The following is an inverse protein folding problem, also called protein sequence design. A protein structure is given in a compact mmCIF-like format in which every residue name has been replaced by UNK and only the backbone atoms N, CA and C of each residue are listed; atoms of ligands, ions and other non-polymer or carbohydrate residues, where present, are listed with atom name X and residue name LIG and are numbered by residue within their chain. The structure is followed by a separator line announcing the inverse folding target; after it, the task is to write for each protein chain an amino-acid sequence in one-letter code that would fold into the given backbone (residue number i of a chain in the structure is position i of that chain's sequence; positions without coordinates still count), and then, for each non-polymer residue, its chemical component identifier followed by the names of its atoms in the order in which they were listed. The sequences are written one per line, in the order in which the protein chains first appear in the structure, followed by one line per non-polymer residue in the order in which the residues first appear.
data_IF_651387849817
#
_entry.id   IF_651387849817
#
_cell.length_a   1.000
_cell.length_b   1.000
_cell.length_c   1.000
_cell.angle_alpha   90.00
_cell.angle_beta   90.00
_cell.angle_gamma   90.00
#
_symmetry.space_group_name_H-M   'P 1'
#
loop_
_entity.id
_entity.type
_entity.pdbx_description
1 polymer ?
#
# COMPACT_ATOMS: atom_id res chain seq x y z
N UNK A 1 -22.80 4.69 -4.04
CA UNK A 1 -21.56 5.64 -3.12
C UNK A 1 -20.85 4.39 -2.09
N UNK A 2 -19.20 4.28 -2.18
CA UNK A 2 -18.59 3.63 -1.30
C UNK A 2 -18.95 3.84 0.43
N UNK A 3 -19.18 3.21 0.89
CA UNK A 3 -19.61 2.92 2.52
C UNK A 3 -18.27 3.15 3.61
N UNK A 4 -18.46 3.53 4.77
CA UNK A 4 -17.08 3.62 5.75
C UNK A 4 -16.37 2.05 5.81
N UNK A 5 -17.76 1.02 5.75
CA UNK A 5 -17.10 -0.53 5.91
C UNK A 5 -16.61 -1.03 4.84
N UNK A 6 -16.88 -0.23 3.20
CA UNK A 6 -16.00 -0.64 2.27
C UNK A 6 -14.42 -0.53 2.04
N UNK A 7 -14.46 0.84 2.41
CA UNK A 7 -13.41 1.77 2.58
C UNK A 7 -12.53 0.78 3.11
N UNK A 8 -12.62 0.71 4.45
CA UNK A 8 -12.25 -0.26 5.17
C UNK A 8 -11.52 -1.93 4.88
N UNK A 9 -12.15 -2.35 4.89
CA UNK A 9 -12.18 -3.54 3.75
C UNK A 9 -11.31 -3.65 2.46
N UNK A 10 -11.63 -2.43 1.82
CA UNK A 10 -10.80 -2.45 0.63
C UNK A 10 -9.41 -2.00 1.27
N UNK A 11 -8.85 -1.27 2.35
CA UNK A 11 -7.82 -0.87 2.75
C UNK A 11 -7.21 -1.80 2.97
N UNK A 12 -8.11 -2.93 4.11
CA UNK A 12 -6.93 -4.03 4.96
C UNK A 12 -6.57 -5.11 3.30
N UNK A 13 -7.42 -5.59 2.59
CA UNK A 13 -7.29 -6.25 1.33
C UNK A 13 -6.52 -6.02 0.88
N UNK A 14 -6.20 -4.88 0.22
CA UNK A 14 -5.14 -4.49 -0.72
C UNK A 14 -3.71 -4.10 0.21
N UNK A 15 -3.67 -3.75 1.48
CA UNK A 15 -2.45 -3.62 2.33
C UNK A 15 -2.06 -4.70 2.90
N UNK A 16 -2.68 -6.47 3.16
CA UNK A 16 -2.42 -7.39 3.28
C UNK A 16 -1.70 -8.02 1.71
N UNK A 17 -2.92 -7.87 0.87
CA UNK A 17 -1.90 -8.41 -0.38
C UNK A 17 -1.14 -7.99 -0.49
N UNK A 18 -0.05 -6.59 -0.62
CA UNK A 18 0.84 -6.09 -0.97
C UNK A 18 1.83 -6.60 0.53
N UNK A 19 1.66 -6.61 1.34
CA UNK A 19 2.86 -7.53 2.35
C UNK A 19 3.08 -9.04 1.96
N UNK A 20 1.97 -9.18 1.31
CA UNK A 20 1.86 -10.95 1.05
C UNK A 20 2.99 -10.71 -0.10
N UNK A 21 2.96 -10.30 -1.00
CA UNK A 21 3.62 -10.07 -2.73
C UNK A 21 5.12 -9.72 -1.85
N UNK A 22 5.47 -8.49 -1.28
CA UNK A 22 6.45 -8.86 -0.16
C UNK A 22 7.31 -9.75 0.03
N UNK A 23 6.42 -10.41 0.67
CA UNK A 23 6.82 -11.64 1.37
C UNK A 23 7.20 -12.78 0.26
N UNK A 24 6.39 -12.72 -0.55
CA UNK A 24 7.00 -14.05 -1.75
C UNK A 24 8.24 -13.54 -2.20
N UNK A 25 8.58 -12.31 -2.51
CA UNK A 25 9.96 -11.51 -3.18
C UNK A 25 10.56 -11.79 -2.17
N UNK A 26 10.64 -11.50 -0.45
CA UNK A 26 11.54 -12.06 0.55
C UNK A 26 11.85 -13.65 0.11
N UNK A 27 11.30 -14.64 0.33
CA UNK A 27 11.22 -15.74 -0.05
C UNK A 27 12.05 -16.58 -1.24
N UNK A 28 11.68 -15.44 -2.27
CA UNK A 28 12.28 -15.94 -3.50
C UNK A 28 13.91 -15.18 -3.67
N UNK A 29 14.59 -14.85 -2.41
CA UNK A 29 16.07 -14.31 -1.99
C UNK A 29 15.84 -13.01 -3.31
N UNK A 30 14.82 -11.99 -3.69
CA UNK A 30 14.87 -11.24 -4.94
C UNK A 30 14.72 -9.41 -3.74
N UNK A 31 14.31 -10.13 -2.19
CA UNK A 31 14.85 -8.77 -1.68
C UNK A 31 15.25 -9.27 0.13
N UNK A 32 15.80 -8.05 0.43
CA UNK A 32 16.43 -8.35 1.86
C UNK A 32 15.69 -8.43 3.13
N UNK A 33 15.47 -8.56 3.97
CA UNK A 33 14.59 -9.13 4.96
C UNK A 33 14.59 -7.34 5.89
N UNK A 34 15.61 -6.75 5.50
CA UNK A 34 15.76 -5.14 5.90
C UNK A 34 14.42 -4.18 5.32
N UNK A 35 14.69 -4.99 3.92
CA UNK A 35 13.72 -4.04 2.90
C UNK A 35 12.36 -4.61 2.65
N UNK A 36 12.10 -5.54 3.30
CA UNK A 36 11.12 -6.36 3.51
C UNK A 36 10.25 -5.54 4.98
N UNK A 37 10.97 -5.34 6.14
CA UNK A 37 10.43 -4.96 6.86
C UNK A 37 9.99 -3.50 7.08
N UNK A 38 10.69 -2.85 6.11
CA UNK A 38 10.71 -1.60 6.24
C UNK A 38 9.97 -0.74 5.15
N UNK A 39 9.19 -1.65 4.35
CA UNK A 39 8.21 -1.35 3.81
C UNK A 39 6.71 -1.89 3.80
N UNK A 40 7.18 -2.67 4.71
CA UNK A 40 5.93 -3.78 5.85
C UNK A 40 5.37 -2.70 6.85
N UNK A 41 6.33 -2.00 7.27
CA UNK A 41 5.56 -1.12 8.49
C UNK A 41 4.98 0.00 8.44
N UNK A 42 4.85 0.73 7.10
CA UNK A 42 4.23 1.57 6.94
C UNK A 42 2.70 1.24 6.73
N UNK A 43 2.83 0.36 6.32
CA UNK A 43 1.42 -0.41 5.65
C UNK A 43 0.22 -1.31 6.87
N UNK A 44 1.30 -1.53 8.06
CA UNK A 44 0.80 -2.06 9.46
C UNK A 44 0.28 -1.10 10.07
N UNK A 45 1.04 -0.16 10.56
CA UNK A 45 0.50 1.44 11.09
C UNK A 45 -1.22 1.77 9.74
N UNK A 46 -1.05 1.62 8.44
CA UNK A 46 -2.14 2.31 7.62
C UNK A 46 -3.18 1.35 8.37
N UNK A 47 -3.10 -0.02 8.18
CA UNK A 47 -4.43 -0.85 8.57
C UNK A 47 -4.81 -0.52 9.72
N UNK A 48 -4.12 -0.07 10.93
CA UNK A 48 -4.32 0.61 12.17
C UNK A 48 -5.62 1.86 11.96
N UNK A 49 -4.64 3.07 11.25
CA UNK A 49 -5.55 3.90 11.07
C UNK A 49 -6.58 3.67 10.31
N UNK A 50 -6.54 3.40 9.19
CA UNK A 50 -7.64 3.10 8.30
C UNK A 50 -9.07 2.79 8.93
N UNK A 51 -8.84 1.50 10.05
CA UNK A 51 -9.68 1.30 10.95
C UNK A 51 -10.74 2.59 12.06
N UNK A 52 -9.82 2.75 12.48
CA UNK A 52 -10.40 4.24 12.93
C UNK A 52 -10.63 5.35 11.73
N UNK A 53 -10.64 5.21 10.40
CA UNK A 53 -11.11 6.45 9.45
C UNK A 53 -10.06 7.48 9.83
N UNK A 54 -8.98 7.76 10.10
CA UNK A 54 -8.19 9.12 10.41
C UNK A 54 -7.92 9.87 9.29
N UNK A 55 -8.65 10.85 8.71
CA UNK A 55 -8.62 11.46 7.62
C UNK A 55 -6.77 11.88 7.29
N UNK A 56 -6.22 12.68 8.25
CA UNK A 56 -4.88 12.85 8.09
C UNK A 56 -3.85 11.76 7.86
N UNK A 57 -4.37 10.73 8.37
CA UNK A 57 -3.59 9.23 8.36
C UNK A 57 -3.84 9.27 6.81
N UNK A 58 -4.81 9.03 5.98
CA UNK A 58 -4.88 8.48 4.78
C UNK A 58 -4.12 9.81 3.52
N UNK A 59 -4.18 10.68 4.42
CA UNK A 59 -2.68 11.93 3.19
C UNK A 59 -1.63 12.03 3.65
N UNK A 60 -1.32 11.55 4.96
CA UNK A 60 0.33 10.97 5.15
C UNK A 60 0.60 9.98 4.47
N UNK A 61 -0.33 8.46 4.52
CA UNK A 61 0.29 8.03 3.79
C UNK A 61 0.09 7.88 1.68
N UNK A 62 -0.43 8.67 1.53
CA UNK A 62 -0.71 9.17 -0.08
C UNK A 62 0.57 9.62 -0.66
N UNK A 63 1.62 10.38 0.38
CA UNK A 63 3.20 10.31 0.29
C UNK A 63 4.16 9.45 0.66
N UNK A 64 3.63 8.23 1.67
CA UNK A 64 4.45 7.18 1.63
C UNK A 64 4.64 6.44 0.91
N UNK A 65 3.26 6.16 0.06
CA UNK A 65 3.05 4.99 -1.36
C UNK A 65 3.73 5.90 -2.44
N UNK A 66 3.58 7.37 -2.88
CA UNK A 66 4.42 7.98 -3.95
C UNK A 66 5.43 7.56 -3.13
N UNK A 67 6.35 7.21 -2.43
CA UNK A 67 7.81 7.58 -2.29
C UNK A 67 8.10 5.99 -2.07
N UNK A 68 7.03 4.79 -2.04
CA UNK A 68 7.52 3.77 -2.06
C UNK A 68 7.23 3.48 -3.35
N UNK A 69 6.45 3.95 -4.22
CA UNK A 69 6.24 3.70 -6.03
C UNK A 69 7.43 4.06 -6.58
N UNK A 70 8.20 5.40 -6.20
CA UNK A 70 9.47 5.67 -7.06
C UNK A 70 10.38 4.51 -6.35
N UNK A 71 10.58 4.33 -5.29
CA UNK A 71 11.87 3.14 -5.14
C UNK A 71 11.33 1.55 -5.75
N UNK A 72 10.15 1.19 -5.69
CA UNK A 72 9.42 0.10 -6.33
C UNK A 72 10.02 0.16 -7.99
N UNK A 73 10.21 1.07 -8.63
CA UNK A 73 9.95 1.43 -10.28
C UNK A 73 11.34 1.30 -10.49
N UNK A 74 12.41 1.23 -9.64
CA UNK A 74 13.39 1.39 -10.17
C UNK A 74 13.96 -0.14 -10.37
N UNK A 75 13.33 -1.52 -9.63
CA UNK A 75 13.21 -2.55 -9.67
C UNK A 75 12.70 -3.18 -11.18
N UNK A 76 11.53 -2.49 -11.33
CA UNK A 76 10.47 -2.76 -12.72
C UNK A 76 11.05 -2.38 -13.64
N UNK A 77 11.39 -1.32 -13.76
CA UNK A 77 11.73 -0.89 -15.07
C UNK A 77 13.86 -0.45 -15.30
N UNK A 78 14.51 -0.88 -14.02
CA UNK A 78 15.64 -0.44 -14.09
C UNK A 78 16.16 -1.97 -14.15
N UNK A 79 15.71 -2.81 -13.72
CA UNK A 79 16.42 -4.66 -13.74
C UNK A 79 15.15 -5.39 -14.66
N UNK A 80 15.93 -6.61 -15.18
CA UNK A 80 15.11 -7.48 -15.50
C UNK A 80 13.76 -7.94 -14.81
N UNK A 81 12.76 -7.64 -15.52
CA UNK A 81 11.09 -7.87 -15.02
C UNK A 81 10.80 -8.43 -14.00
N UNK A 82 10.63 -8.82 -12.96
CA UNK A 82 9.85 -9.82 -11.97
C UNK A 82 8.09 -9.59 -11.86
N UNK A 83 7.35 -10.89 -12.09
CA UNK A 83 6.10 -10.88 -11.66
C UNK A 83 5.49 -10.29 -10.75
N UNK A 84 6.30 -10.69 -8.95
CA UNK A 84 5.79 -10.19 -8.17
C UNK A 84 6.31 -8.51 -8.10
N UNK A 85 6.87 -7.99 -9.13
CA UNK A 85 7.76 -6.62 -8.29
C UNK A 85 6.62 -5.83 -9.70
N UNK A 86 6.03 -6.31 -10.26
CA UNK A 86 4.88 -5.54 -11.45
C UNK A 86 3.60 -5.79 -10.44
N UNK A 87 3.35 -6.53 -9.99
CA UNK A 87 2.19 -7.14 -9.16
C UNK A 87 1.90 -6.13 -8.01
N UNK A 88 3.63 -5.96 -7.19
CA UNK A 88 3.93 -5.23 -6.51
C UNK A 88 3.13 -3.11 -6.45
N UNK A 89 4.02 -3.06 -7.71
CA UNK A 89 3.60 -1.73 -8.52
C UNK A 89 2.25 -1.26 -8.67
N UNK A 90 1.37 -1.96 -9.56
CA UNK A 90 -0.22 -2.45 -8.88
C UNK A 90 -0.82 -1.95 -7.89
N UNK A 91 -0.41 -2.87 -7.01
CA UNK A 91 -0.87 -2.41 -5.38
C UNK A 91 -0.61 -1.54 -5.06
N UNK A 92 0.30 -0.38 -4.80
CA UNK A 92 1.32 0.39 -4.29
C UNK A 92 -0.03 1.60 -5.34
N UNK A 93 -0.33 1.38 -6.10
CA UNK A 93 -1.33 2.77 -7.03
C UNK A 93 -2.54 2.42 -6.71
N UNK A 94 -3.16 1.12 -6.74
CA UNK A 94 -4.19 1.04 -6.16
C UNK A 94 -4.50 1.67 -4.42
N UNK A 95 -3.91 1.22 -3.48
CA UNK A 95 -3.48 1.70 -2.33
C UNK A 95 -3.51 3.32 -2.24
N UNK A 96 -2.31 3.81 -2.96
CA UNK A 96 -2.34 5.40 -3.52
C UNK A 96 -3.21 6.05 -3.92
N UNK A 97 -4.24 5.68 -4.61
CA UNK A 97 -5.87 5.94 -5.10
C UNK A 97 -6.42 5.62 -3.83
N UNK A 98 -6.54 4.99 -2.96
CA UNK A 98 -7.92 4.47 -1.66
C UNK A 98 -7.16 5.70 -0.89
N UNK A 99 -6.05 6.08 -0.55
CA UNK A 99 -5.57 7.19 0.32
C UNK A 99 -5.89 8.45 -0.24
N UNK A 100 -5.42 8.80 -1.16
CA UNK A 100 -5.91 10.02 -2.02
C UNK A 100 -7.42 10.47 -1.48
N UNK A 101 -8.23 9.47 -2.01
CA UNK A 101 -10.09 9.71 -2.25
C UNK A 101 -10.48 9.22 -0.63
N UNK A 102 -9.93 8.46 0.14
CA UNK A 102 -10.66 8.29 0.99
C UNK A 102 -10.75 9.64 2.59
N UNK A 103 -10.31 10.36 2.38
CA UNK A 103 -10.35 12.27 2.60
C UNK A 103 -11.91 12.44 2.40
N UNK A 104 -12.12 12.56 1.18
CA UNK A 104 -13.53 12.67 0.70
C UNK A 104 -14.59 11.75 0.84
N UNK A 105 -14.45 10.81 0.66
CA UNK A 105 -15.59 9.86 1.45
C UNK A 105 -15.81 9.65 2.30
N UNK A 106 -14.76 9.79 3.46
CA UNK A 106 -15.13 9.83 4.75
C UNK A 106 -15.63 11.09 5.29
N UNK A 107 -15.75 12.14 4.69
CA UNK A 107 -16.49 13.67 4.90
C UNK A 107 -17.48 13.65 4.26
N UNK A 108 -17.76 12.76 3.36
CA UNK A 108 -19.16 12.63 2.91
C UNK A 108 -20.31 11.88 3.79
N UNK A 109 -19.40 10.65 4.44
CA UNK A 109 -20.21 9.86 5.25
C UNK A 109 -20.67 9.82 6.43
N UNK A 110 -20.08 10.93 7.02
CA UNK A 110 -19.82 12.27 8.20
C UNK A 110 -21.24 12.91 8.11
#
# INVERSE_FOLDING_TARGET
MISNKALKNFVNLFSFLLILTKFFSYLNQKIEILFFIFWSMPILFLIFFANKLAIKAFQSFSFIFLIYFLSASLRVFGISPYVFDLLEIVLIVILFFICVFAPKIITRNM
#
